data_IF_851750390742
#
_entry.id   IF_851750390742
#
_cell.length_a   1.000
_cell.length_b   1.000
_cell.length_c   1.000
_cell.angle_alpha   90.00
_cell.angle_beta   90.00
_cell.angle_gamma   90.00
#
_symmetry.space_group_name_H-M   'P 1'
#
loop_
_entity.id
_entity.type
_entity.pdbx_description
1 polymer ?
#
# COMPACT_ATOMS: atom_id res chain seq x y z
N UNK A 1 23.01 6.90 -77.36
CA UNK A 1 22.02 7.08 -76.42
C UNK A 1 21.32 6.00 -75.49
N UNK A 2 21.78 5.72 -74.16
CA UNK A 2 21.09 4.81 -73.81
C UNK A 2 20.16 5.41 -72.43
N UNK A 3 18.93 5.05 -72.69
CA UNK A 3 17.65 5.50 -72.09
C UNK A 3 18.38 5.03 -70.89
N UNK A 4 17.98 6.24 -69.68
CA UNK A 4 18.27 5.51 -68.10
C UNK A 4 16.52 5.05 -68.05
N UNK A 5 16.47 3.87 -67.31
CA UNK A 5 15.42 3.55 -66.48
C UNK A 5 15.37 4.04 -65.09
N UNK A 6 14.05 5.11 -65.17
CA UNK A 6 13.82 5.34 -63.53
C UNK A 6 13.51 4.10 -62.63
N UNK A 7 13.97 4.83 -61.41
CA UNK A 7 14.50 3.69 -60.29
C UNK A 7 12.62 3.38 -59.83
N UNK A 8 12.60 2.17 -59.49
CA UNK A 8 11.12 1.83 -59.35
C UNK A 8 10.72 1.92 -57.99
N UNK A 9 10.00 2.66 -57.62
CA UNK A 9 9.59 2.98 -56.21
C UNK A 9 9.30 1.66 -55.66
N UNK A 10 9.70 1.82 -54.37
CA UNK A 10 9.24 -0.10 -53.69
C UNK A 10 7.85 0.47 -53.16
N UNK A 11 7.08 -0.62 -53.82
CA UNK A 11 6.23 -0.65 -53.30
C UNK A 11 5.60 -0.88 -51.70
N UNK A 12 4.20 -0.20 -51.39
CA UNK A 12 4.00 0.12 -49.85
C UNK A 12 3.87 -0.74 -49.42
N UNK A 13 4.69 -0.72 -48.40
CA UNK A 13 4.92 -1.83 -47.37
C UNK A 13 3.31 -2.02 -46.53
N UNK A 14 2.69 -2.61 -46.66
CA UNK A 14 1.33 -3.16 -45.86
C UNK A 14 1.72 -2.22 -44.69
N UNK A 15 0.77 -1.22 -44.01
CA UNK A 15 0.59 -0.50 -43.12
C UNK A 15 0.04 -1.43 -41.62
N UNK A 16 0.96 -1.71 -41.15
CA UNK A 16 0.67 -1.62 -39.97
C UNK A 16 -0.79 -1.09 -39.03
N UNK A 17 -1.70 -1.91 -38.79
CA UNK A 17 -3.00 -1.41 -38.49
C UNK A 17 -2.55 -0.89 -37.13
N UNK A 18 -2.30 0.19 -36.77
CA UNK A 18 -1.92 0.49 -35.52
C UNK A 18 -3.53 0.34 -34.60
N UNK A 19 -3.19 -0.99 -34.07
CA UNK A 19 -4.35 -1.59 -32.98
C UNK A 19 -4.74 0.06 -32.05
N UNK A 20 -5.94 0.17 -31.90
CA UNK A 20 -6.56 1.80 -31.31
C UNK A 20 -5.84 1.50 -30.04
N UNK A 21 -5.62 2.29 -29.43
CA UNK A 21 -4.77 2.76 -28.04
C UNK A 21 -5.96 2.19 -27.07
N UNK A 22 -6.09 1.24 -26.77
CA UNK A 22 -6.55 0.68 -25.08
C UNK A 22 -6.20 -0.20 -24.12
N UNK A 23 -7.09 -0.94 -23.63
CA UNK A 23 -7.27 -1.61 -22.33
C UNK A 23 -6.42 -3.03 -23.32
N UNK A 24 -5.41 -4.06 -23.22
CA UNK A 24 -5.64 -4.80 -23.59
C UNK A 24 -6.33 -6.04 -22.70
N UNK A 25 -7.42 -6.16 -22.60
CA UNK A 25 -8.55 -7.11 -21.64
C UNK A 25 -8.37 -8.55 -21.53
N UNK A 26 -7.66 -9.04 -22.29
CA UNK A 26 -7.54 -10.97 -22.49
C UNK A 26 -6.15 -10.92 -21.81
N UNK A 27 -5.19 -10.22 -21.79
CA UNK A 27 -3.85 -10.13 -20.94
C UNK A 27 -4.07 -9.47 -19.71
N UNK A 28 -4.88 -8.56 -19.10
CA UNK A 28 -5.71 -8.08 -17.91
C UNK A 28 -6.02 -9.32 -17.42
N UNK A 29 -7.35 -9.92 -18.15
CA UNK A 29 -8.03 -10.65 -17.24
C UNK A 29 -7.14 -11.93 -17.04
N UNK A 30 -6.07 -12.70 -17.93
CA UNK A 30 -5.05 -13.47 -17.71
C UNK A 30 -4.02 -13.22 -16.49
N UNK A 31 -4.01 -11.90 -16.80
CA UNK A 31 -3.06 -11.38 -15.60
C UNK A 31 -3.84 -11.54 -14.14
N UNK A 32 -4.94 -11.21 -14.10
CA UNK A 32 -5.91 -11.00 -12.78
C UNK A 32 -6.19 -12.33 -12.40
N UNK A 33 -6.63 -13.38 -13.07
CA UNK A 33 -6.87 -14.67 -13.07
C UNK A 33 -5.55 -15.06 -12.40
N UNK A 34 -4.06 -15.39 -12.28
CA UNK A 34 -3.04 -15.62 -11.43
C UNK A 34 -2.79 -14.88 -10.27
N UNK A 35 -3.35 -13.71 -10.60
CA UNK A 35 -3.03 -12.99 -9.22
C UNK A 35 -4.08 -13.37 -8.27
N UNK A 36 -5.29 -13.62 -8.90
CA UNK A 36 -6.14 -14.21 -7.43
C UNK A 36 -5.73 -15.35 -7.15
N UNK A 37 -5.44 -16.70 -8.39
CA UNK A 37 -4.85 -17.84 -7.78
C UNK A 37 -3.70 -17.80 -6.58
N UNK A 38 -2.62 -16.54 -6.79
CA UNK A 38 -1.55 -16.77 -5.76
C UNK A 38 -2.15 -16.26 -4.51
N UNK A 39 -3.01 -15.34 -4.84
CA UNK A 39 -3.66 -14.75 -3.20
C UNK A 39 -4.48 -15.65 -2.82
N UNK A 40 -5.36 -16.92 -3.25
CA UNK A 40 -5.65 -18.29 -2.77
C UNK A 40 -4.78 -19.12 -2.23
N UNK A 41 -4.12 -19.47 -2.93
CA UNK A 41 -2.27 -20.31 -2.81
C UNK A 41 -1.85 -19.36 -1.44
N UNK A 42 -2.12 -18.56 -1.20
CA UNK A 42 -1.53 -17.46 -0.07
C UNK A 42 -2.45 -18.17 0.97
N UNK A 43 -3.49 -17.80 1.24
CA UNK A 43 -4.18 -18.18 2.03
C UNK A 43 -4.48 -19.69 2.72
N UNK A 44 -4.32 -20.05 1.21
CA UNK A 44 -4.30 -21.42 1.74
C UNK A 44 -3.21 -21.84 2.40
N UNK A 45 -2.36 -21.77 2.05
CA UNK A 45 -1.04 -22.25 3.25
C UNK A 45 -0.87 -21.52 4.27
N UNK A 46 -1.61 -20.47 4.67
CA UNK A 46 -1.38 -19.72 6.00
C UNK A 46 -2.64 -19.99 6.63
N UNK A 47 -3.66 -19.92 6.07
CA UNK A 47 -5.19 -19.78 6.64
C UNK A 47 -5.06 -21.53 7.39
N UNK A 48 -5.32 -22.34 8.40
CA UNK A 48 -5.97 -23.56 8.67
C UNK A 48 -7.16 -23.78 8.25
N UNK A 49 -8.42 -22.19 8.21
CA UNK A 49 -9.53 -22.40 7.72
C UNK A 49 -10.12 -22.67 6.89
N UNK A 50 -9.04 -21.73 5.82
CA UNK A 50 -9.06 -21.87 4.42
C UNK A 50 -9.07 -23.54 3.73
N UNK A 51 -8.27 -23.88 4.44
CA UNK A 51 -7.93 -25.81 4.04
C UNK A 51 -9.38 -26.56 4.47
N UNK A 52 -9.94 -26.32 5.67
CA UNK A 52 -10.53 -26.90 6.31
C UNK A 52 -12.33 -26.77 5.32
N UNK A 53 -12.43 -25.53 4.94
CA UNK A 53 -13.43 -24.82 4.53
C UNK A 53 -14.44 -25.33 3.38
N UNK A 54 -13.56 -25.89 1.82
CA UNK A 54 -13.48 -26.46 1.10
C UNK A 54 -14.06 -25.13 -0.02
N UNK A 55 -14.91 -25.49 -0.77
CA UNK A 55 -15.33 -24.07 -1.86
C UNK A 55 -17.13 -24.47 -2.41
N UNK A 56 -17.21 -23.33 -2.25
CA UNK A 56 -18.85 -23.10 -2.68
C UNK A 56 -19.53 -21.52 -3.34
N UNK A 57 -19.66 -21.97 -4.09
CA UNK A 57 -19.99 -20.93 -5.48
C UNK A 57 -20.93 -20.13 -4.92
N UNK A 58 -21.78 -20.60 -4.49
CA UNK A 58 -23.19 -19.66 -4.47
C UNK A 58 -23.61 -19.46 -3.05
N UNK A 59 -23.76 -19.66 -2.48
CA UNK A 59 -24.73 -18.93 -0.75
C UNK A 59 -23.62 -18.29 0.03
N UNK A 60 -22.58 -18.39 0.50
CA UNK A 60 -21.49 -17.85 1.06
C UNK A 60 -21.24 -16.85 0.69
N UNK A 61 -21.14 -16.34 -0.58
CA UNK A 61 -20.56 -14.74 -1.39
C UNK A 61 -21.60 -14.13 -1.02
N UNK A 62 -23.24 -14.66 -1.54
CA UNK A 62 -24.52 -13.91 -1.50
C UNK A 62 -24.50 -13.46 0.27
N UNK A 63 -24.17 -14.77 1.22
CA UNK A 63 -24.52 -13.83 2.62
C UNK A 63 -23.29 -13.05 2.77
N UNK A 64 -22.31 -13.33 2.73
CA UNK A 64 -21.03 -11.86 2.34
C UNK A 64 -21.29 -10.63 2.45
N UNK A 65 -22.39 -10.55 0.95
CA UNK A 65 -22.43 -9.18 0.90
C UNK A 65 -23.62 -8.65 1.64
N UNK A 66 -24.58 -9.58 2.26
CA UNK A 66 -25.87 -9.15 3.11
C UNK A 66 -25.06 -9.12 4.66
N UNK A 67 -23.91 -9.24 4.90
CA UNK A 67 -23.40 -9.37 6.13
C UNK A 67 -22.25 -7.90 5.83
N UNK A 68 -22.46 -7.47 5.59
CA UNK A 68 -21.10 -6.63 5.03
C UNK A 68 -21.59 -4.96 5.80
N UNK A 69 -21.26 -4.68 6.95
CA UNK A 69 -21.54 -3.97 8.21
C UNK A 69 -20.02 -3.76 8.82
N UNK A 70 -19.97 -2.55 9.73
CA UNK A 70 -18.76 -2.00 10.31
C UNK A 70 -17.86 -2.12 9.86
N UNK A 71 -16.26 -1.33 10.48
CA UNK A 71 -15.14 -1.39 9.83
C UNK A 71 -14.37 -2.56 9.58
N UNK A 72 -14.00 -2.97 11.00
CA UNK A 72 -13.33 -4.28 10.91
C UNK A 72 -13.86 -5.20 10.68
N UNK A 73 -13.61 -6.31 10.17
CA UNK A 73 -13.39 -7.84 9.08
C UNK A 73 -13.28 -8.84 10.26
N UNK A 74 -12.48 -8.86 11.27
CA UNK A 74 -11.70 -9.34 11.87
C UNK A 74 -9.89 -9.73 11.69
N UNK A 75 -9.67 -9.32 10.74
CA UNK A 75 -8.13 -9.81 10.02
C UNK A 75 -7.50 -9.03 11.18
N UNK A 76 -5.93 -9.76 11.03
CA UNK A 76 -5.16 -8.87 11.60
C UNK A 76 -4.94 -7.54 11.25
N UNK A 77 -4.49 -6.65 11.48
CA UNK A 77 -3.77 -5.05 11.61
C UNK A 77 -3.25 -5.13 10.35
N UNK A 78 -1.38 -5.86 10.12
CA UNK A 78 -0.99 -6.05 9.07
C UNK A 78 -1.59 -6.95 7.44
N UNK A 79 -2.75 -7.63 8.02
CA UNK A 79 -3.70 -7.81 6.64
C UNK A 79 -4.29 -6.82 6.13
N UNK A 80 -5.11 -6.05 6.85
CA UNK A 80 -6.00 -4.98 6.56
C UNK A 80 -5.32 -3.72 5.85
N UNK A 81 -3.98 -3.11 6.64
CA UNK A 81 -3.14 -1.86 6.55
C UNK A 81 -1.95 -2.00 5.81
N UNK A 82 -1.22 -3.29 5.48
CA UNK A 82 -0.33 -3.34 4.32
C UNK A 82 -0.69 -4.43 3.28
N UNK A 83 -1.09 -5.52 3.48
CA UNK A 83 -1.32 -6.91 2.94
C UNK A 83 -2.21 -6.27 1.81
N UNK A 84 -3.66 -5.49 1.67
CA UNK A 84 -4.50 -5.25 1.44
C UNK A 84 -4.09 -4.28 0.52
N UNK A 85 -3.72 -3.14 1.08
CA UNK A 85 -2.92 -2.19 0.35
C UNK A 85 -2.01 -2.62 -0.89
N UNK A 86 -0.98 -3.25 -0.33
CA UNK A 86 0.15 -4.24 -1.48
C UNK A 86 -0.77 -5.08 -2.65
N UNK A 87 -1.64 -5.97 -1.92
CA UNK A 87 -2.78 -6.20 -3.20
C UNK A 87 -3.20 -5.15 -4.11
N UNK A 88 -3.79 -4.19 -3.57
CA UNK A 88 -4.37 -2.65 -4.14
C UNK A 88 -3.72 -2.61 -5.01
N UNK A 89 -2.59 -2.48 -4.72
CA UNK A 89 -1.52 -1.69 -5.33
C UNK A 89 -1.18 -2.55 -6.73
N UNK A 90 -0.45 -3.80 -6.35
CA UNK A 90 -0.51 -4.82 -7.18
C UNK A 90 -1.69 -5.06 -8.71
N UNK A 91 -3.14 -4.83 -8.11
CA UNK A 91 -4.21 -5.03 -9.02
C UNK A 91 -4.44 -3.93 -9.85
N UNK A 92 -3.85 -2.63 -9.46
CA UNK A 92 -3.85 -1.28 -9.82
C UNK A 92 -3.05 -1.31 -11.02
N UNK A 93 -1.28 -1.52 -11.21
CA UNK A 93 -0.07 -1.79 -11.48
C UNK A 93 -0.79 -3.02 -12.71
N UNK A 94 -1.23 -3.99 -12.54
CA UNK A 94 -1.35 -5.22 -13.52
C UNK A 94 -2.28 -4.71 -14.71
N UNK A 95 -3.40 -3.44 -14.54
CA UNK A 95 -4.39 -3.15 -15.13
C UNK A 95 -3.65 -1.90 -15.96
N UNK A 96 -2.67 -0.55 -15.31
CA UNK A 96 -1.83 0.24 -16.07
C UNK A 96 -0.62 -0.74 -16.95
N UNK A 97 -0.24 -1.63 -16.64
CA UNK A 97 0.30 -2.54 -17.30
C UNK A 97 0.50 -3.15 -18.90
N UNK A 98 -1.22 -2.79 -18.86
CA UNK A 98 -2.83 -3.29 -19.82
C UNK A 98 -3.30 -2.85 -20.15
N UNK A 99 -2.62 -1.13 -19.70
CA UNK A 99 -3.60 0.22 -20.80
C UNK A 99 -2.61 0.90 -21.44
N UNK A 100 -2.37 0.14 -22.85
CA UNK A 100 -1.61 0.96 -23.64
C UNK A 100 -1.24 2.46 -23.75
N UNK A 101 -2.69 3.56 -23.22
CA UNK A 101 -2.48 4.70 -23.28
C UNK A 101 -1.72 5.41 -22.16
N UNK A 102 -1.55 4.07 -21.12
CA UNK A 102 -0.96 5.36 -19.37
C UNK A 102 0.52 4.11 -19.38
N UNK A 103 0.56 3.29 -19.95
CA UNK A 103 1.99 2.34 -19.47
C UNK A 103 3.44 3.18 -20.02
N UNK A 104 3.29 3.94 -20.27
CA UNK A 104 4.31 5.04 -20.46
C UNK A 104 4.82 5.40 -19.97
N UNK A 105 4.14 5.92 -19.22
CA UNK A 105 3.18 7.39 -18.22
C UNK A 105 4.45 7.48 -17.19
N UNK A 106 5.17 8.21 -17.02
CA UNK A 106 6.08 8.34 -15.83
C UNK A 106 5.64 9.12 -14.78
N UNK A 107 6.26 8.73 -13.73
CA UNK A 107 5.76 9.93 -12.32
C UNK A 107 5.92 11.55 -13.01
N UNK A 108 4.76 12.07 -12.53
CA UNK A 108 4.85 13.32 -12.65
C UNK A 108 3.63 14.19 -12.43
N UNK A 109 3.23 15.40 -12.95
CA UNK A 109 2.01 16.48 -12.83
C UNK A 109 1.47 16.19 -13.84
N UNK A 110 1.35 15.50 -14.91
CA UNK A 110 0.80 15.22 -16.69
C UNK A 110 -0.72 14.43 -16.28
N UNK A 111 -1.25 15.43 -16.88
CA UNK A 111 -2.63 14.97 -16.68
C UNK A 111 -2.79 13.48 -16.85
N UNK A 112 -2.18 12.61 -17.87
CA UNK A 112 -2.51 11.46 -18.38
C UNK A 112 -1.67 10.62 -17.16
N UNK A 113 -0.65 11.03 -16.63
CA UNK A 113 -0.08 10.03 -15.15
C UNK A 113 -1.48 9.71 -14.36
N UNK A 114 -2.25 10.95 -14.16
CA UNK A 114 -2.96 10.90 -12.97
C UNK A 114 -4.48 10.68 -13.28
N UNK A 115 -4.82 10.53 -14.66
CA UNK A 115 -6.04 9.77 -15.23
C UNK A 115 -5.50 8.65 -15.19
N UNK A 116 -4.42 7.97 -15.54
CA UNK A 116 -3.83 6.48 -15.86
C UNK A 116 -3.90 6.26 -14.20
N UNK A 117 -3.35 6.82 -13.04
CA UNK A 117 -3.54 6.35 -11.94
C UNK A 117 -5.26 6.12 -11.02
N UNK A 118 -6.01 7.54 -11.71
CA UNK A 118 -7.39 7.17 -11.14
C UNK A 118 -8.08 5.93 -11.84
N UNK A 119 -7.75 5.47 -13.11
CA UNK A 119 -8.07 4.03 -13.56
C UNK A 119 -7.63 2.91 -12.90
N UNK A 120 -6.21 2.98 -12.92
CA UNK A 120 -5.87 1.69 -11.90
C UNK A 120 -6.59 1.48 -10.55
N UNK A 121 -6.76 2.96 -9.97
CA UNK A 121 -7.27 2.85 -8.33
C UNK A 121 -8.90 2.40 -8.26
N UNK A 122 -9.58 2.86 -10.10
CA UNK A 122 -11.03 2.45 -10.29
C UNK A 122 -10.62 0.55 -10.27
N UNK A 123 -9.70 0.52 -11.04
CA UNK A 123 -9.77 -1.18 -11.56
C UNK A 123 -9.53 -2.20 -10.14
N UNK A 124 -8.19 -1.41 -9.30
CA UNK A 124 -8.09 -2.10 -7.53
C UNK A 124 -9.19 -1.98 -6.95
N UNK A 125 -10.33 -1.31 -6.77
CA UNK A 125 -11.47 -0.95 -5.84
C UNK A 125 -12.36 -2.40 -6.62
N UNK A 126 -12.62 -2.55 -7.80
CA UNK A 126 -13.49 -3.70 -8.55
C UNK A 126 -12.38 -5.20 -8.22
N UNK A 127 -11.19 -5.23 -8.73
CA UNK A 127 -10.27 -6.43 -7.98
C UNK A 127 -10.68 -6.98 -6.65
N UNK A 128 -10.61 -5.96 -5.69
CA UNK A 128 -10.56 -6.08 -4.07
C UNK A 128 -12.33 -6.32 -4.02
N UNK A 129 -13.01 -5.76 -4.64
CA UNK A 129 -14.74 -6.31 -4.75
C UNK A 129 -14.81 -8.06 -4.76
N UNK A 130 -14.15 -8.30 -5.90
CA UNK A 130 -14.01 -9.70 -6.53
C UNK A 130 -13.12 -10.60 -5.56
N UNK A 131 -11.96 -10.38 -4.72
CA UNK A 131 -11.31 -10.84 -3.77
C UNK A 131 -12.38 -10.94 -2.79
N UNK A 132 -12.96 -10.10 -1.96
CA UNK A 132 -13.68 -10.17 -0.84
C UNK A 132 -14.71 -11.14 -0.76
N UNK A 133 -15.80 -10.24 -1.55
CA UNK A 133 -17.07 -10.68 -1.33
C UNK A 133 -17.73 -11.15 -2.90
N UNK A 134 -16.74 -11.62 -4.11
CA UNK A 134 -17.20 -11.91 -5.58
C UNK A 134 -17.08 -13.72 -5.57
N UNK A 135 -17.90 -13.78 -6.33
CA UNK A 135 -18.08 -15.69 -7.18
C UNK A 135 -16.76 -16.34 -6.56
N UNK A 136 -15.42 -15.93 -7.06
CA UNK A 136 -14.50 -16.43 -6.34
C UNK A 136 -13.50 -15.59 -5.18
N UNK A 137 -14.43 -15.42 -4.53
CA UNK A 137 -13.58 -15.00 -3.20
C UNK A 137 -13.45 -15.37 -2.51
N UNK A 138 -12.75 -15.01 -0.84
CA UNK A 138 -12.31 -15.89 0.34
C UNK A 138 -13.99 -16.23 0.55
N UNK A 139 -14.64 -15.52 0.67
CA UNK A 139 -16.18 -16.14 1.31
C UNK A 139 -16.60 -16.98 0.25
N UNK A 140 -15.75 -17.75 -0.80
CA UNK A 140 -16.75 -18.77 -1.91
C UNK A 140 -15.65 -19.79 -1.54
N UNK A 141 -14.19 -19.43 -1.47
CA UNK A 141 -13.03 -20.45 -1.11
C UNK A 141 -12.28 -20.50 -0.19
N UNK A 142 -12.55 -21.46 1.00
CA UNK A 142 -12.30 -21.53 2.01
C UNK A 142 -13.36 -21.25 3.05
N UNK A 143 -14.68 -20.56 2.70
CA UNK A 143 -15.37 -20.14 4.01
C UNK A 143 -15.20 -19.31 4.62
N UNK A 144 -14.25 -18.56 4.74
CA UNK A 144 -13.92 -17.83 5.50
C UNK A 144 -14.85 -17.05 6.49
N UNK A 145 -16.32 -16.86 5.94
CA UNK A 145 -17.22 -16.33 6.73
C UNK A 145 -17.70 -17.11 8.06
N UNK A 146 -17.39 -18.52 7.52
CA UNK A 146 -17.72 -19.90 8.48
C UNK A 146 -17.03 -19.60 10.24
N UNK A 147 -15.99 -18.74 9.61
CA UNK A 147 -15.06 -18.62 10.85
C UNK A 147 -15.11 -16.91 11.28
N UNK A 148 -15.53 -15.75 10.32
CA UNK A 148 -15.38 -14.63 10.73
C UNK A 148 -16.59 -14.26 9.72
N UNK A 149 -18.29 -13.93 10.48
CA UNK A 149 -19.50 -13.79 9.69
C UNK A 149 -19.35 -12.58 9.00
N UNK A 150 -18.55 -11.28 9.85
CA UNK A 150 -18.64 -10.05 9.54
C UNK A 150 -17.78 -9.65 8.73
N UNK A 151 -17.95 -8.99 7.57
CA UNK A 151 -17.89 -8.52 6.45
C UNK A 151 -17.40 -6.88 7.31
N UNK A 152 -16.13 -6.32 7.13
CA UNK A 152 -15.90 -5.10 7.45
C UNK A 152 -16.02 -4.31 6.54
N UNK A 153 -15.88 -2.64 6.54
CA UNK A 153 -15.95 -1.87 5.17
C UNK A 153 -14.37 -1.48 4.92
N UNK A 154 -13.24 -2.40 5.99
CA UNK A 154 -12.02 -1.72 5.68
C UNK A 154 -11.34 -1.86 4.74
N UNK A 155 -11.12 -3.29 4.10
CA UNK A 155 -10.92 -3.50 2.52
C UNK A 155 -11.42 -3.03 1.52
N UNK A 156 -12.60 -2.93 1.43
CA UNK A 156 -13.83 -2.07 0.47
C UNK A 156 -12.76 -0.23 0.26
N UNK A 157 -12.09 0.01 1.23
CA UNK A 157 -11.96 1.75 1.11
C UNK A 157 -10.54 1.57 1.19
N UNK A 158 -9.60 1.13 2.55
CA UNK A 158 -8.09 0.59 2.70
C UNK A 158 -7.39 0.15 1.42
N UNK A 159 -7.94 -1.19 0.81
CA UNK A 159 -7.06 -1.34 -0.56
C UNK A 159 -7.20 -0.65 -1.32
N UNK A 160 -8.19 0.05 -2.01
CA UNK A 160 -7.77 1.01 -3.07
C UNK A 160 -7.26 2.18 -3.01
N UNK A 161 -7.62 3.04 -1.34
CA UNK A 161 -7.05 4.36 -1.34
C UNK A 161 -5.63 4.07 -1.00
N UNK A 162 -5.30 3.49 -0.19
CA UNK A 162 -3.68 3.20 0.42
C UNK A 162 -3.05 2.12 -0.89
N UNK A 163 -3.76 1.39 -1.53
CA UNK A 163 -3.15 1.21 -2.56
C UNK A 163 -2.73 1.81 -3.84
N UNK A 164 -3.87 2.81 -3.96
CA UNK A 164 -3.36 3.93 -4.86
C UNK A 164 -2.01 5.19 -4.31
N UNK A 165 -2.67 5.48 -3.27
CA UNK A 165 -0.86 6.23 -2.28
C UNK A 165 0.42 5.07 -2.41
N UNK A 166 0.37 3.84 -2.18
CA UNK A 166 1.49 3.09 -2.23
C UNK A 166 1.79 3.16 -4.17
N UNK A 167 0.80 2.90 -5.03
CA UNK A 167 1.76 3.19 -6.67
C UNK A 167 2.35 4.28 -6.67
N UNK A 168 1.98 5.80 -6.35
CA UNK A 168 2.31 6.80 -6.28
C UNK A 168 3.90 7.16 -5.61
N UNK A 169 4.01 6.27 -4.67
CA UNK A 169 5.09 6.48 -3.57
C UNK A 169 5.95 5.41 -4.30
N UNK A 170 5.60 4.10 -5.08
CA UNK A 170 6.87 3.74 -5.96
C UNK A 170 7.21 4.33 -7.02
N UNK A 171 6.06 4.76 -7.82
CA UNK A 171 6.44 5.69 -9.22
C UNK A 171 7.76 7.11 -8.60
N UNK A 172 7.77 7.39 -7.31
CA UNK A 172 8.39 8.68 -6.80
C UNK A 172 9.97 7.51 -6.73
N UNK A 173 9.84 6.86 -6.15
CA UNK A 173 10.85 5.90 -5.37
C UNK A 173 11.84 5.28 -7.13
N UNK A 174 10.66 5.15 -8.06
CA UNK A 174 11.41 4.33 -9.56
C UNK A 174 11.69 5.84 -10.29
N UNK A 175 11.27 7.02 -10.21
CA UNK A 175 11.94 7.74 -10.83
C UNK A 175 13.36 8.88 -10.12
N UNK A 176 13.29 8.98 -8.69
CA UNK A 176 14.36 9.57 -8.28
C UNK A 176 15.12 8.74 -7.52
N UNK A 177 15.15 7.33 -7.33
CA UNK A 177 16.19 6.65 -6.43
C UNK A 177 16.55 5.35 -7.36
N UNK A 178 15.73 4.50 -8.24
CA UNK A 178 15.88 3.89 -9.02
C UNK A 178 16.61 4.28 -9.87
N UNK A 179 15.85 5.30 -11.05
CA UNK A 179 16.72 5.65 -11.90
C UNK A 179 18.25 6.25 -11.63
N UNK A 180 17.90 7.09 -10.38
CA UNK A 180 19.43 8.22 -9.96
C UNK A 180 20.85 6.55 -9.74
N UNK A 181 20.32 5.74 -9.65
CA UNK A 181 20.72 4.17 -9.65
C UNK A 181 21.59 3.92 -10.77
N UNK A 182 20.59 4.08 -11.03
CA UNK A 182 20.50 2.65 -12.77
C UNK A 182 22.27 4.30 -13.12
N UNK A 183 21.70 5.39 -13.00
CA UNK A 183 22.14 6.04 -14.33
C UNK A 183 23.96 6.19 -13.26
N UNK A 184 24.16 6.19 -12.23
CA UNK A 184 25.65 6.04 -11.71
C UNK A 184 26.59 4.47 -11.66
N UNK A 185 25.54 3.53 -11.65
CA UNK A 185 26.37 2.01 -12.23
C UNK A 185 25.97 1.53 -13.41
N UNK A 186 26.71 1.02 -14.50
CA UNK A 186 26.51 -0.22 -15.06
C UNK A 186 26.37 -2.03 -14.58
N UNK A 187 26.47 -2.18 -12.93
CA UNK A 187 26.42 -3.10 -12.52
C UNK A 187 24.70 -3.70 -12.62
N UNK A 188 24.76 -4.68 -13.90
CA UNK A 188 23.68 -5.42 -14.35
C UNK A 188 23.00 -5.77 -12.61
N UNK A 189 23.41 -6.51 -12.06
CA UNK A 189 22.82 -7.10 -10.39
C UNK A 189 22.27 -5.85 -9.63
N UNK A 190 22.86 -4.77 -9.45
CA UNK A 190 22.60 -3.72 -8.33
C UNK A 190 21.49 -3.18 -9.40
N UNK A 191 21.16 -3.05 -10.63
CA UNK A 191 19.72 -2.36 -11.63
C UNK A 191 18.94 -3.65 -11.16
N UNK A 192 19.09 -4.99 -11.46
CA UNK A 192 18.02 -5.86 -10.98
C UNK A 192 17.57 -5.83 -9.54
N UNK A 193 18.25 -5.52 -8.63
CA UNK A 193 18.30 -5.92 -6.96
C UNK A 193 17.62 -4.37 -6.96
N UNK A 194 17.62 -3.15 -7.37
CA UNK A 194 17.15 -1.70 -6.76
C UNK A 194 15.38 -2.26 -7.82
N UNK A 195 15.26 -2.51 -9.32
CA UNK A 195 14.17 -2.60 -9.44
C UNK A 195 12.72 -3.41 -9.16
N UNK A 196 13.76 -4.23 -8.42
CA UNK A 196 12.72 -5.26 -8.16
C UNK A 196 12.26 -5.76 -6.66
N UNK A 197 13.52 -5.15 -5.69
CA UNK A 197 12.99 -4.81 -4.53
C UNK A 197 12.65 -3.76 -4.05
N UNK A 198 12.55 -2.82 -4.49
CA UNK A 198 12.27 -0.92 -4.08
C UNK A 198 10.96 -0.82 -4.94
N UNK A 199 10.73 -1.66 -5.57
CA UNK A 199 8.73 -1.15 -6.29
C UNK A 199 7.99 -2.85 -6.21
N UNK A 200 7.91 -3.36 -5.20
CA UNK A 200 7.24 -5.27 -4.84
C UNK A 200 5.70 -5.01 -5.66
N UNK A 201 4.62 -3.71 -5.80
CA UNK A 201 3.83 -4.21 -6.12
C UNK A 201 4.27 -4.38 -7.87
N UNK A 202 5.12 -3.27 -8.43
CA UNK A 202 5.41 -3.46 -9.78
C UNK A 202 5.84 -5.03 -10.59
N UNK A 203 6.69 -5.42 -8.97
CA UNK A 203 7.48 -6.62 -9.29
C UNK A 203 6.31 -7.50 -9.58
N UNK A 204 5.38 -7.96 -8.77
CA UNK A 204 4.73 -8.85 -8.58
C UNK A 204 3.83 -8.66 -9.82
N UNK A 205 3.43 -7.29 -10.08
CA UNK A 205 2.34 -7.25 -11.20
C UNK A 205 3.06 -7.46 -12.63
N UNK A 206 4.38 -7.19 -12.92
CA UNK A 206 5.07 -7.80 -14.06
C UNK A 206 4.92 -9.67 -14.09
N UNK A 207 5.37 -10.37 -12.84
CA UNK A 207 5.13 -11.91 -13.04
C UNK A 207 3.53 -11.80 -13.31
N UNK A 208 2.76 -11.16 -12.70
CA UNK A 208 1.41 -12.05 -13.07
C UNK A 208 1.15 -11.35 -14.60
N UNK A 209 2.09 -10.26 -14.67
CA UNK A 209 1.51 -10.28 -16.39
C UNK A 209 2.37 -10.87 -17.68
N UNK A 210 2.74 -12.07 -17.08
CA UNK A 210 4.31 -13.07 -18.00
C UNK A 210 5.68 -12.34 -18.00
N UNK A 211 5.94 -11.14 -17.83
CA UNK A 211 7.31 -10.24 -17.41
C UNK A 211 8.06 -10.44 -16.62
N UNK A 212 9.45 -10.06 -16.41
CA UNK A 212 10.39 -10.51 -15.63
C UNK A 212 9.79 -9.61 -14.51
N UNK A 213 10.49 -9.62 -13.83
CA UNK A 213 10.31 -8.74 -11.93
C UNK A 213 10.54 -7.01 -12.52
N UNK A 214 11.79 -6.85 -13.16
CA UNK A 214 12.66 -5.62 -13.19
C UNK A 214 12.02 -4.69 -14.50
N UNK A 215 11.44 -5.43 -15.14
CA UNK A 215 10.63 -5.02 -15.98
C UNK A 215 10.29 -3.49 -16.71
N UNK A 216 10.99 -2.33 -17.45
CA UNK A 216 10.01 -1.21 -17.50
C UNK A 216 9.43 -0.82 -18.60
N UNK A 217 8.35 -0.48 -18.80
CA UNK A 217 7.94 0.01 -20.44
C UNK A 217 8.32 0.85 -20.77
N UNK A 218 9.03 2.34 -20.02
CA UNK A 218 9.79 2.84 -20.55
C UNK A 218 10.87 2.94 -20.76
N UNK A 219 11.78 1.94 -20.43
CA UNK A 219 13.01 1.80 -20.00
C UNK A 219 13.88 0.23 -20.23
N UNK A 220 14.88 0.20 -21.40
CA UNK A 220 15.51 -0.92 -21.73
C UNK A 220 15.56 -2.03 -20.47
N UNK A 221 15.60 -3.42 -20.85
CA UNK A 221 15.96 -4.74 -20.27
C UNK A 221 17.17 -4.39 -19.47
N UNK A 222 17.40 -4.79 -18.67
CA UNK A 222 18.71 -5.21 -17.58
C UNK A 222 19.28 -6.29 -18.50
N UNK A 223 18.48 -7.58 -18.74
CA UNK A 223 19.27 -8.92 -18.69
C UNK A 223 19.29 -9.01 -20.07
N UNK A 224 18.56 -8.69 -21.27
CA UNK A 224 17.96 -9.03 -22.57
C UNK A 224 19.20 -8.17 -23.72
N UNK A 225 20.03 -8.75 -23.71
CA UNK A 225 20.93 -7.85 -25.09
C UNK A 225 20.23 -7.83 -25.81
N UNK A 226 19.48 -6.73 -26.15
CA UNK A 226 18.99 -5.93 -27.07
C UNK A 226 20.17 -4.93 -27.41
N UNK A 227 20.54 -5.43 -28.53
CA UNK A 227 21.70 -4.14 -29.21
C UNK A 227 20.46 -2.75 -29.53
N UNK A 228 19.69 -2.30 -28.70
CA UNK A 228 19.60 -0.80 -28.70
C UNK A 228 20.66 0.22 -28.99
N UNK A 229 20.58 0.79 -30.11
CA UNK A 229 21.64 1.51 -30.14
C UNK A 229 21.80 2.81 -29.47
N UNK A 230 23.10 2.72 -29.31
CA UNK A 230 24.08 3.18 -27.68
C UNK A 230 23.43 4.56 -28.48
N UNK A 231 22.34 5.04 -27.48
CA UNK A 231 21.84 6.74 -27.54
C UNK A 231 23.63 7.25 -27.05
N UNK A 232 23.88 8.24 -27.85
CA UNK A 232 24.98 9.10 -27.32
C UNK A 232 24.64 9.42 -25.86
N UNK A 233 25.84 9.53 -24.78
CA UNK A 233 25.28 9.54 -23.38
C UNK A 233 24.94 10.96 -23.63
N UNK A 234 25.16 11.91 -24.62
CA UNK A 234 24.75 12.89 -24.63
C UNK A 234 23.08 13.60 -24.66
N UNK A 235 22.78 12.55 -25.20
CA UNK A 235 21.20 12.32 -25.27
C UNK A 235 19.65 12.08 -23.93
N UNK A 236 21.02 11.75 -22.99
CA UNK A 236 20.06 11.14 -21.65
C UNK A 236 20.21 12.43 -20.60
N UNK A 237 20.08 13.56 -20.52
CA UNK A 237 20.21 14.68 -20.14
C UNK A 237 18.71 15.54 -20.22
N UNK A 238 18.04 14.74 -19.17
CA UNK A 238 16.54 15.33 -19.49
C UNK A 238 16.30 16.49 -19.52
N UNK A 239 15.25 17.49 -20.19
CA UNK A 239 15.41 18.59 -20.54
C UNK A 239 15.37 19.86 -19.42
N UNK A 240 14.73 18.78 -17.73
CA UNK A 240 15.18 19.49 -16.72
C UNK A 240 16.04 19.75 -16.00
N UNK A 241 17.22 19.00 -16.99
CA UNK A 241 18.80 19.44 -15.80
C UNK A 241 19.26 20.05 -16.21
N UNK A 242 19.13 21.64 -17.39
CA UNK A 242 19.56 22.16 -17.71
C UNK A 242 18.52 23.67 -18.01
N UNK A 243 19.70 24.44 -17.09
CA UNK A 243 19.26 25.89 -17.50
C UNK A 243 18.47 26.80 -16.42
N UNK A 244 18.13 26.76 -15.67
CA UNK A 244 17.61 28.30 -15.08
C UNK A 244 18.65 28.33 -13.59
N UNK A 245 19.23 29.02 -13.21
CA UNK A 245 19.81 29.47 -11.67
C UNK A 245 19.02 28.90 -10.92
N UNK A 246 19.42 28.13 -10.21
CA UNK A 246 18.20 27.11 -9.10
C UNK A 246 17.94 28.25 -8.42
N UNK A 247 16.61 29.09 -9.07
CA UNK A 247 16.01 29.45 -7.46
C UNK A 247 16.58 28.90 -6.06
N UNK A 248 15.97 29.44 -5.12
CA UNK A 248 16.35 28.77 -3.69
C UNK A 248 15.22 27.76 -3.44
N UNK A 249 15.93 26.30 -3.08
CA UNK A 249 15.26 25.83 -2.52
C UNK A 249 13.90 25.96 -2.13
N UNK A 250 12.80 25.83 -2.73
CA UNK A 250 11.60 26.36 -2.52
C UNK A 250 10.73 24.90 -1.51
N UNK A 251 10.51 25.42 -0.21
CA UNK A 251 10.02 24.26 0.59
C UNK A 251 8.83 23.40 0.26
N UNK A 252 8.73 21.83 0.53
CA UNK A 252 7.38 21.27 -0.48
C UNK A 252 6.23 21.78 -0.02
N UNK A 253 5.34 22.18 -1.43
CA UNK A 253 3.88 22.68 -0.59
C UNK A 253 3.02 21.61 -0.09
N UNK A 254 3.26 20.25 -0.21
CA UNK A 254 3.01 18.87 0.33
C UNK A 254 4.02 18.14 0.58
N UNK A 255 3.39 17.45 1.96
CA UNK A 255 4.04 15.93 2.20
C UNK A 255 3.45 14.77 2.68
N UNK A 256 3.84 13.64 2.01
CA UNK A 256 3.15 12.38 2.44
C UNK A 256 4.48 11.34 2.91
N UNK A 257 4.03 11.17 4.50
CA UNK A 257 5.42 9.80 4.99
C UNK A 257 4.46 8.97 5.20
N UNK A 258 5.13 7.76 5.10
CA UNK A 258 4.64 6.47 5.22
C UNK A 258 5.71 5.43 6.64
N UNK A 259 5.52 5.17 7.46
CA UNK A 259 6.34 4.92 8.63
C UNK A 259 5.66 3.43 9.21
N UNK A 260 6.76 2.58 9.76
CA UNK A 260 6.66 1.60 10.47
C UNK A 260 6.61 2.71 11.88
N UNK A 261 6.09 2.19 12.83
CA UNK A 261 6.04 2.82 14.21
C UNK A 261 5.89 1.46 15.03
N UNK A 262 7.29 1.71 16.56
CA UNK A 262 6.65 1.26 17.33
C UNK A 262 6.24 2.16 18.68
N UNK A 263 5.20 1.72 19.61
CA UNK A 263 4.63 2.36 20.87
C UNK A 263 4.97 1.76 21.99
N UNK A 264 4.76 2.16 22.94
CA UNK A 264 4.53 1.65 24.25
C UNK A 264 3.73 2.88 25.22
N UNK A 265 2.86 1.57 25.55
CA UNK A 265 1.81 2.00 26.02
C UNK A 265 2.63 1.93 28.10
N UNK A 266 2.61 3.00 28.79
CA UNK A 266 2.72 2.77 29.87
C UNK A 266 1.69 1.30 30.69
N UNK A 267 0.60 1.21 30.50
CA UNK A 267 -0.08 0.04 31.23
C UNK A 267 0.06 -0.99 30.15
N UNK A 268 -0.43 -1.02 28.81
CA UNK A 268 -0.44 -1.63 27.65
C UNK A 268 0.49 -2.43 27.38
N UNK A 269 1.74 -1.88 27.26
CA UNK A 269 3.38 -2.20 27.00
C UNK A 269 3.41 -1.88 25.38
N UNK A 270 4.31 -3.03 25.09
CA UNK A 270 4.75 -2.84 23.27
C UNK A 270 3.72 -2.78 22.76
N UNK A 271 3.62 -1.99 21.06
CA UNK A 271 2.67 -2.15 20.39
C UNK A 271 3.65 -1.75 19.11
N UNK A 272 2.96 -2.38 17.78
CA UNK A 272 3.86 -2.53 16.95
C UNK A 272 3.36 -2.27 15.59
N UNK A 273 3.33 -1.41 14.70
CA UNK A 273 2.47 -1.26 13.38
C UNK A 273 2.73 -0.27 12.80
N UNK A 274 2.09 0.69 12.21
CA UNK A 274 2.52 1.86 11.17
C UNK A 274 1.35 2.91 10.73
N UNK A 275 2.04 3.70 9.88
CA UNK A 275 1.00 4.58 9.87
C UNK A 275 1.17 5.53 9.03
N UNK A 276 0.60 6.65 8.07
CA UNK A 276 0.77 7.31 7.44
C UNK A 276 0.53 8.87 7.93
N UNK A 277 1.14 9.79 7.08
CA UNK A 277 0.49 11.65 7.48
C UNK A 277 1.04 12.30 6.05
N UNK A 278 -0.20 13.05 6.19
CA UNK A 278 -0.16 13.86 5.06
C UNK A 278 -0.04 15.41 5.88
N UNK A 279 1.18 16.18 5.10
CA UNK A 279 1.31 17.51 5.72
C UNK A 279 1.36 18.57 4.58
N UNK A 280 0.50 19.08 4.77
CA UNK A 280 0.20 20.62 3.98
C UNK A 280 1.06 21.97 4.08
N UNK A 281 1.60 22.46 3.58
CA UNK A 281 2.49 23.86 3.47
C UNK A 281 1.33 24.72 3.69
N UNK A 282 1.22 25.03 5.17
CA UNK A 282 -0.02 27.04 5.35
C UNK A 282 1.25 27.97 5.47
N UNK A 283 2.04 27.85 5.71
CA UNK A 283 3.23 29.41 5.59
C UNK A 283 4.44 28.63 5.58
N UNK A 284 5.47 29.91 5.74
CA UNK A 284 7.17 29.44 5.44
C UNK A 284 7.67 28.09 6.39
N UNK A 285 7.33 27.79 7.21
CA UNK A 285 7.79 27.22 8.78
C UNK A 285 6.53 26.19 9.07
N UNK A 286 5.56 26.68 8.72
CA UNK A 286 4.16 25.84 9.22
C UNK A 286 3.66 24.81 8.18
N UNK A 287 2.96 23.89 8.93
CA UNK A 287 2.49 22.45 7.86
C UNK A 287 1.44 22.30 8.50
N UNK A 288 -0.30 22.13 8.05
CA UNK A 288 -1.24 21.74 8.60
C UNK A 288 -0.62 19.80 8.53
N UNK A 289 -0.79 18.83 9.37
CA UNK A 289 -0.68 17.66 9.73
C UNK A 289 -2.11 16.75 9.67
N UNK A 290 -2.18 15.80 8.76
CA UNK A 290 -3.29 14.27 9.00
C UNK A 290 -2.69 13.43 9.37
N UNK A 291 -2.99 12.94 10.46
CA UNK A 291 -2.20 11.61 10.43
C UNK A 291 -2.66 10.33 11.19
N UNK A 292 -2.81 8.84 10.50
CA UNK A 292 -3.13 7.76 10.67
C UNK A 292 -2.48 6.88 11.59
N UNK A 293 -2.29 6.42 12.33
CA UNK A 293 -1.35 5.14 12.75
C UNK A 293 -2.08 3.77 13.97
N UNK A 294 -1.65 2.53 13.34
CA UNK A 294 -2.32 1.95 14.17
C UNK A 294 -0.74 0.63 14.51
N UNK A 295 -1.92 0.34 15.43
CA UNK A 295 -0.65 -1.15 16.27
C UNK A 295 -1.64 -2.06 16.81
N UNK A 296 -0.50 -2.61 16.53
CA UNK A 296 -1.40 -4.26 17.42
C UNK A 296 0.08 -4.49 19.15
N UNK A 297 -0.40 -4.56 20.03
CA UNK A 297 0.14 -5.65 21.03
C UNK A 297 0.50 -6.46 20.99
N UNK A 298 2.08 -6.42 21.27
CA UNK A 298 3.36 -7.06 21.77
C UNK A 298 3.48 -7.91 22.82
N UNK A 299 4.20 -9.32 22.93
CA UNK A 299 4.14 -9.69 23.68
C UNK A 299 2.84 -9.99 25.09
N UNK A 300 2.13 -10.24 24.46
CA UNK A 300 0.82 -10.56 25.30
C UNK A 300 0.89 -11.88 25.28
N UNK A 301 0.33 -12.27 26.83
CA UNK A 301 -0.14 -13.74 26.62
C UNK A 301 -0.93 -14.43 25.60
N UNK A 302 -0.60 -15.78 25.54
CA UNK A 302 -1.30 -16.32 23.91
C UNK A 302 -2.92 -16.31 24.26
N UNK A 303 -3.90 -15.80 25.12
CA UNK A 303 -4.96 -15.42 25.73
C UNK A 303 -5.71 -14.15 25.54
N UNK A 304 -4.44 -13.47 25.14
CA UNK A 304 -4.78 -11.84 25.16
C UNK A 304 -4.49 -11.26 23.60
N UNK A 305 -4.78 -10.25 22.97
CA UNK A 305 -4.77 -9.42 21.82
C UNK A 305 -5.38 -8.10 22.04
N UNK A 306 -4.39 -7.24 21.23
CA UNK A 306 -5.27 -5.73 21.80
C UNK A 306 -4.37 -5.17 20.44
N UNK A 307 -5.19 -4.00 20.29
CA UNK A 307 -4.92 -3.15 18.67
C UNK A 307 -5.43 -1.83 19.38
N UNK A 308 -4.49 -1.08 19.02
CA UNK A 308 -4.89 0.48 19.34
C UNK A 308 -5.10 1.48 17.41
N UNK A 309 -5.34 2.18 17.24
CA UNK A 309 -6.18 2.78 16.20
C UNK A 309 -5.72 4.51 16.47
N UNK A 310 -4.87 5.41 15.95
CA UNK A 310 -5.15 6.87 16.09
C UNK A 310 -5.07 7.48 14.91
N UNK A 311 -5.92 8.62 15.08
CA UNK A 311 -6.31 9.67 13.68
C UNK A 311 -6.41 10.78 14.43
N UNK A 312 -5.70 11.88 13.82
CA UNK A 312 -5.08 13.46 14.48
C UNK A 312 -4.92 14.00 13.27
N UNK A 313 -5.19 15.29 13.81
CA UNK A 313 -4.74 16.90 12.67
C UNK A 313 -3.92 17.46 13.88
N UNK A 314 -3.45 18.65 13.45
CA UNK A 314 -2.89 19.69 13.87
C UNK A 314 -1.70 20.24 12.96
N UNK A 315 -0.78 21.26 13.68
CA UNK A 315 0.38 22.28 13.23
C UNK A 315 1.74 21.37 13.67
N UNK A 316 2.34 21.56 12.29
CA UNK A 316 3.92 21.00 12.60
C UNK A 316 4.34 22.39 11.97
N UNK A 317 5.76 22.75 12.91
CA UNK A 317 6.34 23.76 12.72
C UNK A 317 7.68 22.72 12.18
N UNK A 318 8.43 23.50 10.90
CA UNK A 318 9.77 23.09 10.61
C UNK A 318 10.49 23.97 9.59
N UNK A 319 11.15 24.84 10.58
CA UNK A 319 12.19 25.65 10.02
C UNK A 319 12.92 25.44 9.28
N UNK A 320 13.72 24.69 8.84
CA UNK A 320 14.81 24.29 7.79
C UNK A 320 14.03 22.90 6.59
N UNK A 321 13.00 23.21 6.24
CA UNK A 321 12.64 22.44 5.56
C UNK A 321 13.62 21.91 4.18
N UNK A 322 14.36 23.10 4.00
CA UNK A 322 14.98 23.34 2.65
C UNK A 322 16.35 22.72 2.78
N UNK A 323 17.11 22.94 3.99
CA UNK A 323 17.85 21.84 4.37
C UNK A 323 18.43 20.42 4.37
N UNK A 324 19.31 20.58 4.22
CA UNK A 324 19.93 18.37 4.09
C UNK A 324 19.14 17.98 5.70
N UNK A 325 19.24 18.54 6.57
CA UNK A 325 18.71 17.77 7.96
C UNK A 325 17.33 19.28 8.31
N UNK A 326 16.16 18.27 8.44
CA UNK A 326 14.78 19.15 8.51
C UNK A 326 14.35 18.74 10.08
N UNK A 327 14.79 19.74 11.05
CA UNK A 327 14.28 19.29 12.59
C UNK A 327 12.64 19.82 12.37
N UNK A 328 11.87 18.97 12.87
CA UNK A 328 10.75 19.30 13.31
C UNK A 328 10.06 19.22 14.57
N UNK A 329 9.01 19.89 15.02
CA UNK A 329 8.05 19.70 16.25
C UNK A 329 6.56 19.87 15.57
N UNK A 330 5.75 19.04 16.45
CA UNK A 330 4.55 18.85 16.19
C UNK A 330 3.52 18.99 17.01
N UNK A 331 1.71 19.19 17.15
CA UNK A 331 0.81 19.18 18.31
C UNK A 331 0.24 18.62 17.59
N UNK A 332 -0.61 17.43 17.82
CA UNK A 332 -1.61 16.80 16.82
C UNK A 332 -2.74 16.27 17.85
N UNK A 333 -4.37 16.81 17.43
CA UNK A 333 -5.34 16.65 18.43
C UNK A 333 -6.19 15.38 17.50
N UNK A 334 -7.01 14.87 18.37
CA UNK A 334 -8.02 13.85 17.34
C UNK A 334 -8.30 12.67 18.33
N UNK A 335 -8.91 11.34 17.52
CA UNK A 335 -9.67 10.34 18.23
C UNK A 335 -8.49 9.15 18.54
N UNK A 336 -8.76 8.52 19.01
CA UNK A 336 -8.03 7.01 19.79
C UNK A 336 -9.19 5.91 19.94
N UNK A 337 -9.11 4.95 19.23
CA UNK A 337 -9.41 3.50 19.19
C UNK A 337 -9.06 2.74 19.68
N UNK A 338 -8.96 1.99 21.12
CA UNK A 338 -8.86 0.98 21.65
C UNK A 338 -9.47 -0.52 21.56
N UNK A 339 -9.20 -1.62 21.61
CA UNK A 339 -9.40 -3.00 21.54
C UNK A 339 -8.75 -3.59 22.09
N UNK A 340 -9.50 -4.28 23.09
CA UNK A 340 -8.89 -5.46 24.08
C UNK A 340 -9.67 -6.69 23.53
N UNK A 341 -8.96 -7.67 23.82
CA UNK A 341 -9.58 -9.10 23.28
C UNK A 341 -9.53 -10.22 24.71
N UNK A 342 -10.10 -10.93 25.16
CA UNK A 342 -9.64 -12.03 26.06
C UNK A 342 -10.20 -13.26 25.67
N UNK A 343 -9.33 -14.41 25.40
CA UNK A 343 -9.82 -15.45 24.45
C UNK A 343 -9.63 -16.83 26.16
N UNK A 344 -10.95 -17.20 26.52
CA UNK A 344 -10.86 -18.20 27.78
C UNK A 344 -11.06 -19.53 27.10
N UNK A 345 -9.41 -20.40 27.11
CA UNK A 345 -9.39 -21.53 26.09
C UNK A 345 -10.07 -22.51 27.23
N UNK A 346 -10.52 -22.92 28.62
CA UNK A 346 -11.08 -23.94 29.08
C UNK A 346 -12.50 -23.64 28.51
N UNK A 347 -13.32 -22.80 28.49
CA UNK A 347 -14.36 -22.39 27.66
C UNK A 347 -14.86 -22.82 25.81
N UNK A 348 -13.44 -22.34 25.56
CA UNK A 348 -13.29 -23.01 24.47
C UNK A 348 -13.38 -24.33 24.11
N UNK A 349 -12.85 -25.11 24.59
CA UNK A 349 -12.65 -26.48 24.33
C UNK A 349 -13.94 -26.99 25.21
N UNK A 350 -14.65 -26.70 26.18
CA UNK A 350 -15.83 -27.11 25.94
C UNK A 350 -16.92 -26.19 24.98
N UNK A 351 -16.88 -25.33 24.73
CA UNK A 351 -18.16 -25.25 23.56
C UNK A 351 -17.59 -25.54 22.21
N UNK A 352 -16.04 -25.84 22.02
CA UNK A 352 -15.87 -26.88 20.46
C UNK A 352 -16.47 -28.44 21.10
N UNK A 353 -16.07 -28.74 21.68
CA UNK A 353 -16.73 -30.20 22.35
C UNK A 353 -18.29 -30.64 22.13
N UNK A 354 -18.56 -29.28 22.97
CA UNK A 354 -20.28 -29.43 23.12
C UNK A 354 -21.13 -29.17 21.74
N UNK A 355 -20.11 -28.83 20.20
CA UNK A 355 -20.35 -28.32 19.19
C UNK A 355 -19.58 -29.58 18.08
N UNK A 356 -19.51 -30.35 18.72
CA UNK A 356 -18.29 -31.27 17.77
C UNK A 356 -19.63 -31.75 16.56
N UNK A 357 -19.31 -31.31 15.28
CA UNK A 357 -19.62 -31.46 13.50
C UNK A 357 -21.08 -30.55 13.95
N UNK A 358 -21.15 -29.74 13.94
CA UNK A 358 -22.25 -28.72 13.53
C UNK A 358 -21.30 -27.58 12.61
N UNK A 359 -22.64 -27.05 11.66
CA UNK A 359 -21.70 -26.28 10.49
C UNK A 359 -20.22 -25.61 10.66
N UNK A 360 -19.43 -25.24 10.05
CA UNK A 360 -18.61 -24.15 10.36
C UNK A 360 -18.91 -22.76 10.34
N UNK A 361 -19.80 -22.54 9.65
CA UNK A 361 -20.77 -21.36 9.91
C UNK A 361 -21.35 -20.76 10.67
N UNK A 362 -22.00 -22.37 11.51
CA UNK A 362 -22.42 -22.09 13.17
C UNK A 362 -21.30 -21.42 14.16
N UNK A 363 -19.63 -21.93 14.04
CA UNK A 363 -18.88 -22.28 14.91
C UNK A 363 -18.26 -20.79 15.26
N UNK A 364 -18.78 -19.76 14.29
CA UNK A 364 -18.50 -18.21 14.57
C UNK A 364 -19.35 -17.87 15.93
N UNK A 365 -20.32 -17.97 15.74
CA UNK A 365 -21.37 -17.91 16.86
C UNK A 365 -21.00 -18.24 18.58
N UNK A 366 -20.03 -19.09 18.02
CA UNK A 366 -19.59 -19.66 19.40
C UNK A 366 -17.99 -19.15 19.54
N UNK A 367 -17.61 -18.07 18.65
CA UNK A 367 -15.86 -17.47 19.14
C UNK A 367 -16.76 -16.17 20.10
N UNK A 368 -17.82 -15.41 20.24
CA UNK A 368 -18.56 -14.63 21.12
C UNK A 368 -18.51 -15.69 22.82
N UNK A 369 -18.74 -16.57 22.81
CA UNK A 369 -18.78 -17.30 23.93
C UNK A 369 -17.79 -17.66 24.42
N UNK A 370 -16.49 -17.66 23.83
CA UNK A 370 -15.35 -18.18 25.00
C UNK A 370 -14.49 -16.99 24.37
N UNK A 371 -14.95 -15.29 24.25
CA UNK A 371 -13.60 -14.09 23.87
C UNK A 371 -14.70 -13.19 24.79
N UNK A 372 -13.81 -12.34 24.98
CA UNK A 372 -14.79 -10.89 25.59
C UNK A 372 -13.88 -10.11 25.01
N UNK A 373 -14.44 -9.36 24.34
CA UNK A 373 -13.66 -7.87 23.60
C UNK A 373 -14.47 -6.75 23.95
N UNK A 374 -13.48 -5.85 24.34
CA UNK A 374 -14.31 -4.38 25.08
C UNK A 374 -13.28 -3.66 24.42
N UNK A 375 -14.06 -2.72 24.09
CA UNK A 375 -13.80 -1.47 22.87
C UNK A 375 -13.76 -0.20 23.53
N UNK A 376 -13.11 0.92 23.53
CA UNK A 376 -13.31 2.29 23.88
C UNK A 376 -12.51 3.24 22.66
N UNK A 377 -13.22 4.69 23.08
CA UNK A 377 -13.02 5.50 21.94
C UNK A 377 -12.90 6.83 23.19
N UNK A 378 -11.95 7.33 22.50
CA UNK A 378 -11.48 8.78 23.53
C UNK A 378 -10.75 9.79 22.21
N UNK A 379 -10.19 11.01 23.00
CA UNK A 379 -9.70 12.00 22.67
C UNK A 379 -8.10 11.54 22.50
N UNK A 380 -7.24 11.74 21.95
CA UNK A 380 -6.00 11.85 22.15
C UNK A 380 -5.32 12.85 21.23
N UNK A 381 -4.51 13.34 22.70
CA UNK A 381 -3.07 14.73 22.00
C UNK A 381 -1.62 13.77 21.85
N UNK A 382 -1.70 14.44 20.90
CA UNK A 382 -0.19 14.10 21.07
C UNK A 382 1.08 15.09 21.14
N UNK A 383 1.96 15.37 21.75
CA UNK A 383 3.07 16.25 21.07
C UNK A 383 4.62 15.55 20.54
N UNK A 384 5.01 16.20 19.69
CA UNK A 384 6.45 14.95 19.30
C UNK A 384 7.08 16.06 18.67
N UNK A 385 8.68 15.90 18.10
CA UNK A 385 9.25 15.83 17.83
C UNK A 385 10.33 14.86 16.81
N UNK A 386 10.60 15.62 15.71
CA UNK A 386 12.05 14.27 14.80
C UNK A 386 12.69 15.37 13.40
N UNK A 387 13.16 14.30 12.76
CA UNK A 387 14.49 15.14 11.91
C UNK A 387 14.16 13.98 10.92
N UNK A 388 13.97 15.15 9.49
CA UNK A 388 13.69 14.42 8.26
C UNK A 388 15.47 14.73 8.03
N UNK A 389 16.08 13.57 7.04
CA UNK A 389 17.37 13.75 5.96
C UNK A 389 17.05 13.64 4.57
N UNK A 390 17.17 14.81 4.15
CA UNK A 390 16.66 14.84 2.35
C UNK A 390 17.91 13.74 1.77
N UNK A 391 17.69 13.27 0.93
CA UNK A 391 17.74 12.10 -0.24
C UNK A 391 17.90 12.85 -1.45
N UNK A 392 16.54 13.40 -1.61
CA UNK A 392 16.38 14.59 -3.47
C UNK A 392 15.31 15.82 -2.69
N UNK A 393 15.33 16.25 -3.52
CA UNK A 393 14.53 17.72 -3.64
C UNK A 393 12.79 16.75 -3.27
N UNK A 394 12.45 15.27 -4.12
CA UNK A 394 11.32 15.23 -3.50
C UNK A 394 11.09 14.02 -2.29
N UNK A 395 12.30 12.98 -1.83
CA UNK A 395 12.52 12.25 -1.31
C UNK A 395 13.25 12.31 0.04
N UNK A 396 12.62 12.43 1.45
CA UNK A 396 13.73 12.17 2.71
C UNK A 396 13.16 11.29 3.61
N UNK A 397 14.33 10.62 4.21
CA UNK A 397 14.03 9.55 5.39
C UNK A 397 14.08 10.72 6.50
N UNK A 398 12.93 9.81 7.00
CA UNK A 398 12.06 10.58 8.37
C UNK A 398 13.61 9.28 9.41
N UNK A 399 14.45 10.02 9.72
CA UNK A 399 15.57 9.36 10.92
C UNK A 399 14.52 8.60 11.86
N UNK A 400 13.89 10.05 12.40
CA UNK A 400 13.55 9.45 14.17
C UNK A 400 12.16 10.77 13.92
N UNK A 401 10.92 10.14 14.13
CA UNK A 401 10.26 11.02 15.32
C UNK A 401 10.18 10.31 16.74
N UNK A 402 9.73 11.28 17.77
CA UNK A 402 9.48 10.87 18.90
C UNK A 402 8.40 11.73 19.50
N UNK A 403 7.73 10.87 20.05
CA UNK A 403 5.90 11.38 20.36
C UNK A 403 5.64 10.89 21.71
N UNK A 404 4.90 11.89 22.61
CA UNK A 404 4.50 11.47 23.39
C UNK A 404 2.89 11.59 23.00
N UNK A 405 2.25 10.68 23.84
CA UNK A 405 0.24 10.46 23.48
C UNK A 405 0.20 10.74 24.72
N UNK A 406 -0.86 11.37 24.96
CA UNK A 406 -2.06 11.35 25.98
C UNK A 406 -3.51 11.19 25.42
N UNK A 407 -4.15 10.08 26.54
CA UNK A 407 -5.62 9.81 25.94
C UNK A 407 -6.82 9.67 27.02
N UNK A 408 -7.35 10.38 26.34
CA UNK A 408 -9.04 9.91 27.42
C UNK A 408 -9.75 9.14 27.76
N UNK A 409 -9.24 7.97 27.34
CA UNK A 409 -9.08 6.57 27.15
C UNK A 409 -9.62 6.08 28.61
N UNK A 410 -10.29 4.97 28.80
CA UNK A 410 -10.35 4.27 29.84
C UNK A 410 -9.37 3.55 30.27
N UNK A 411 -9.24 2.38 31.21
CA UNK A 411 -8.75 1.31 31.39
C UNK A 411 -9.77 -0.26 30.69
N UNK A 412 -9.03 -0.37 29.35
CA UNK A 412 -9.82 -1.74 28.62
C UNK A 412 -9.54 -2.86 28.85
N UNK A 413 -10.45 -3.81 29.67
CA UNK A 413 -10.10 -4.95 29.52
C UNK A 413 -8.84 -5.08 31.00
N UNK A 414 -9.04 -3.81 31.65
CA UNK A 414 -8.16 -3.52 33.30
C UNK A 414 -6.60 -2.87 32.89
N UNK A 415 -6.66 -2.46 31.60
CA UNK A 415 -5.32 -2.45 31.17
C UNK A 415 -5.52 -0.40 30.95
N UNK A 416 -4.33 -0.18 31.24
CA UNK A 416 -4.86 1.73 30.92
C UNK A 416 -4.11 1.79 30.06
N UNK A 417 -4.64 2.80 28.31
CA UNK A 417 -4.30 3.39 27.37
C UNK A 417 -3.95 4.66 27.27
N UNK A 418 -4.31 5.30 28.45
CA UNK A 418 -3.99 7.15 28.65
C UNK A 418 -2.43 7.62 28.15
N UNK A 419 -1.73 7.22 28.58
CA UNK A 419 -0.27 7.34 28.02
C UNK A 419 0.52 6.62 27.15
N UNK A 420 1.49 6.85 26.07
CA UNK A 420 1.88 6.63 25.66
C UNK A 420 2.94 6.84 24.64
N UNK A 421 4.19 6.48 24.59
CA UNK A 421 5.63 7.24 23.71
C UNK A 421 5.34 6.27 22.76
N UNK A 422 5.73 6.86 21.65
CA UNK A 422 6.23 6.55 20.50
C UNK A 422 7.16 6.69 19.69
N UNK A 423 8.00 5.56 18.84
CA UNK A 423 9.02 6.01 17.74
C UNK A 423 8.74 5.79 16.49
N UNK A 424 8.71 6.50 15.68
CA UNK A 424 8.74 6.30 14.07
C UNK A 424 9.80 6.65 13.25
N UNK A 425 9.94 6.24 11.73
CA UNK A 425 10.89 5.84 11.10
C UNK A 425 10.35 5.80 10.00
N UNK A 426 11.15 6.29 8.74
CA UNK A 426 9.89 6.14 7.31
C UNK A 426 10.69 7.17 6.33
N UNK A 427 9.79 6.92 5.41
CA UNK A 427 9.86 7.52 3.96
C UNK A 427 9.11 8.82 3.70
N UNK A 428 9.45 10.08 3.34
CA UNK A 428 8.97 11.33 3.51
C UNK A 428 8.81 11.47 1.91
N UNK A 429 7.87 11.07 0.97
CA UNK A 429 7.66 11.85 -0.18
C UNK A 429 7.34 13.38 -0.20
N UNK A 430 8.00 14.37 -0.94
CA UNK A 430 7.77 15.74 -1.31
C UNK A 430 7.76 16.15 -2.64
N UNK A 431 6.01 16.37 -2.55
CA UNK A 431 5.27 16.91 -3.81
C UNK A 431 5.42 18.60 -4.32
N UNK A 432 5.71 18.86 -5.51
CA UNK A 432 5.69 20.20 -6.18
C UNK A 432 7.17 20.95 -5.65
N UNK A 433 8.07 20.14 -5.57
CA UNK A 433 9.73 20.45 -5.33
C UNK A 433 10.38 19.93 -6.56
N UNK A 434 9.90 19.29 -7.54
CA UNK A 434 10.15 18.85 -8.74
C UNK A 434 9.54 19.64 -10.33
#
# INVERSE_FOLDING_TARGET
MPTGMAPIAPAPTKGSVEEPPGVEWRKLAGGSVRFLALMHVFRWATEPGTRSGGVSLGGPFLRSVGNLHGWSDGDPFYVNYVGHPLQGAIAGRLFLLNDRRFNLTEFGRSSEYWKGKLRGAAFSWAFSQQFEIGPLSEASIGRIQSQFPQQGFVDHVVTPVVGFAWTIGEDAIDRFVIKAVENRTDNRWARLLVRSALNPSRTVANVMDGKVPWYRASRAGVLVYSPSPREPRTASRSPYQHGAPRDDPKPAPFEFTAAPTWRHFGGAGDCVGGGAEGAWRVGPELQLVLAVNGCKLVGQPQDRSGDALVYQVGPRWTPSSTKKWSPYAHLLVGGMKVTNEQLFPEQKAAVLAANKGLDPMLSYTLHEQYTRREEANGVAITAGTGVDYKLTDALALRVASVEYQRSTIPAVGGVPYNNGLQVTTGMVLRLGTW
#
